data_IF_726892070110
#
_entry.id   IF_726892070110
#
_cell.length_a   1.000
_cell.length_b   1.000
_cell.length_c   1.000
_cell.angle_alpha   90.00
_cell.angle_beta   90.00
_cell.angle_gamma   90.00
#
_symmetry.space_group_name_H-M   'P 1'
#
loop_
_entity.id
_entity.type
_entity.pdbx_description
1 polymer ?
#
# COMPACT_ATOMS: atom_id res chain seq x y z
N UNK A 1 -9.60 25.60 -4.16
CA UNK A 1 -10.15 25.33 -5.21
C UNK A 1 -9.12 24.71 -6.07
N UNK A 2 -8.36 23.68 -6.35
CA UNK A 2 -7.53 23.41 -7.42
C UNK A 2 -8.10 23.83 -8.91
N UNK A 3 -7.14 24.13 -9.60
CA UNK A 3 -8.19 24.13 -11.17
C UNK A 3 -8.24 22.52 -11.40
N UNK A 4 -9.29 22.18 -12.57
CA UNK A 4 -8.92 20.93 -13.18
C UNK A 4 -7.48 21.01 -14.06
N UNK A 5 -6.78 20.08 -14.43
CA UNK A 5 -5.87 19.84 -14.79
C UNK A 5 -6.03 20.02 -16.42
N UNK A 6 -6.98 20.61 -17.12
CA UNK A 6 -7.07 20.42 -18.66
C UNK A 6 -5.94 20.28 -19.33
N UNK A 7 -5.38 21.74 -18.92
CA UNK A 7 -4.28 22.48 -20.40
C UNK A 7 -3.31 21.48 -19.92
N UNK A 8 -2.95 20.93 -18.90
CA UNK A 8 -1.85 20.02 -18.18
C UNK A 8 -2.15 18.69 -19.32
N UNK A 9 -3.13 18.10 -19.43
CA UNK A 9 -3.39 16.96 -19.93
C UNK A 9 -3.72 17.09 -20.98
N UNK A 10 -4.15 18.15 -21.76
CA UNK A 10 -4.16 18.65 -23.22
C UNK A 10 -2.48 18.64 -23.64
N UNK A 11 -1.92 19.37 -23.37
CA UNK A 11 -0.49 19.25 -23.64
C UNK A 11 0.34 18.24 -23.52
N UNK A 12 -0.17 17.12 -22.64
CA UNK A 12 0.65 15.74 -22.69
C UNK A 12 0.37 14.74 -23.19
N UNK A 13 -1.36 14.36 -23.60
CA UNK A 13 -1.55 13.38 -24.01
C UNK A 13 -2.15 13.56 -25.33
N UNK A 14 -2.18 14.99 -25.82
CA UNK A 14 -2.55 15.36 -26.95
C UNK A 14 -4.13 15.37 -26.94
N UNK A 15 -4.44 16.27 -27.94
CA UNK A 15 -6.33 16.14 -28.22
C UNK A 15 -6.77 17.31 -26.92
N UNK A 16 -8.09 17.65 -27.26
CA UNK A 16 -8.64 18.39 -26.41
C UNK A 16 -9.49 18.16 -25.86
N UNK A 17 -9.37 18.49 -24.37
CA UNK A 17 -9.90 17.83 -23.20
C UNK A 17 -11.52 18.35 -23.28
N UNK A 18 -12.42 16.70 -23.42
CA UNK A 18 -14.30 17.24 -23.53
C UNK A 18 -14.67 17.54 -22.16
N UNK A 19 -14.64 16.59 -21.07
CA UNK A 19 -15.04 16.82 -19.96
C UNK A 19 -13.85 16.48 -19.11
N UNK A 20 -14.74 17.13 -18.15
CA UNK A 20 -13.65 17.03 -16.64
C UNK A 20 -14.50 16.81 -15.75
N UNK A 21 -14.23 15.19 -14.88
CA UNK A 21 -15.14 14.75 -13.59
C UNK A 21 -14.24 14.56 -12.48
N UNK A 22 -14.61 15.38 -10.88
CA UNK A 22 -13.64 15.49 -9.99
C UNK A 22 -14.34 13.97 -9.47
N UNK A 23 -13.20 13.18 -9.38
CA UNK A 23 -13.63 11.91 -8.42
C UNK A 23 -13.20 12.21 -7.48
N UNK A 24 -13.60 11.09 -6.16
CA UNK A 24 -13.75 10.84 -5.12
C UNK A 24 -12.75 9.99 -4.51
N UNK A 25 -12.01 10.26 -4.12
CA UNK A 25 -10.85 9.64 -2.95
C UNK A 25 -9.41 9.68 -2.92
N UNK A 26 -8.71 10.93 -3.09
CA UNK A 26 -7.26 11.46 -2.98
C UNK A 26 -7.08 11.95 -2.02
N UNK A 27 -6.54 11.03 -0.83
CA UNK A 27 -5.58 11.63 0.17
C UNK A 27 -4.60 12.59 0.09
N UNK A 28 -3.71 12.84 -1.38
CA UNK A 28 -2.57 13.40 -1.43
C UNK A 28 -2.91 14.19 -2.42
N UNK A 29 -3.97 14.54 -2.95
CA UNK A 29 -4.10 15.54 -4.44
C UNK A 29 -5.99 15.33 -5.14
N UNK A 30 -5.85 16.13 -5.62
CA UNK A 30 -7.32 16.03 -6.66
C UNK A 30 -7.44 15.14 -7.92
N UNK A 31 -8.40 13.89 -7.63
CA UNK A 31 -8.48 13.10 -9.25
C UNK A 31 -9.40 13.43 -9.70
N UNK A 32 -9.34 13.34 -11.37
CA UNK A 32 -10.36 13.53 -11.94
C UNK A 32 -10.23 12.66 -13.40
N UNK A 33 -11.63 12.18 -13.68
CA UNK A 33 -11.71 11.63 -14.94
C UNK A 33 -12.09 12.64 -16.18
N UNK A 34 -10.78 12.37 -16.78
CA UNK A 34 -10.91 13.14 -18.15
C UNK A 34 -11.37 12.46 -19.34
N UNK A 35 -12.02 13.22 -20.01
CA UNK A 35 -12.56 12.67 -21.28
C UNK A 35 -12.03 13.48 -22.52
N UNK A 36 -11.23 13.02 -23.23
CA UNK A 36 -10.63 13.75 -24.51
C UNK A 36 -11.52 13.42 -25.81
N UNK A 37 -11.11 14.57 -26.79
CA UNK A 37 -12.53 14.85 -27.80
C UNK A 37 -12.29 13.54 -28.59
N UNK A 38 -11.30 12.62 -28.56
CA UNK A 38 -11.08 11.83 -29.62
C UNK A 38 -11.50 10.44 -28.90
N UNK A 39 -12.15 10.29 -27.57
CA UNK A 39 -13.05 9.22 -27.20
C UNK A 39 -12.33 8.66 -26.31
N UNK A 40 -10.60 8.76 -25.60
CA UNK A 40 -9.71 8.35 -24.98
C UNK A 40 -10.85 8.85 -23.25
N UNK A 41 -10.78 7.99 -22.43
CA UNK A 41 -10.38 8.68 -21.06
C UNK A 41 -9.27 8.03 -20.10
N UNK A 42 -9.19 9.00 -19.55
CA UNK A 42 -7.66 8.63 -18.21
C UNK A 42 -8.32 9.08 -17.11
N UNK A 43 -7.57 9.10 -16.02
CA UNK A 43 -7.74 9.37 -14.81
C UNK A 43 -6.22 10.46 -14.27
N UNK A 44 -6.69 11.54 -14.01
CA UNK A 44 -5.21 12.75 -13.86
C UNK A 44 -5.09 13.27 -12.76
N UNK A 45 -4.32 12.68 -11.59
CA UNK A 45 -3.93 13.13 -10.40
C UNK A 45 -3.20 14.35 -10.76
N UNK A 46 -3.70 15.32 -9.59
CA UNK A 46 -2.78 16.85 -9.40
C UNK A 46 -2.54 16.49 -7.74
N UNK A 47 -1.74 17.13 -7.18
CA UNK A 47 -1.51 17.55 -6.08
C UNK A 47 -0.18 18.60 -5.21
N UNK A 48 -0.16 18.36 -4.22
CA UNK A 48 1.31 19.46 -3.57
C UNK A 48 2.28 18.29 -3.62
N UNK A 49 1.93 16.86 -3.20
CA UNK A 49 3.16 16.41 -3.25
C UNK A 49 3.84 15.51 -4.89
N UNK A 50 4.92 15.15 -4.76
CA UNK A 50 5.36 14.66 -5.43
C UNK A 50 4.36 13.44 -6.28
N UNK A 51 4.02 13.20 -7.42
CA UNK A 51 3.46 12.04 -8.13
C UNK A 51 4.10 11.11 -8.73
N UNK A 52 5.25 11.56 -9.26
CA UNK A 52 6.18 11.07 -9.78
C UNK A 52 6.49 9.35 -9.34
N UNK A 53 6.73 9.61 -8.40
CA UNK A 53 7.08 8.22 -6.88
C UNK A 53 5.81 7.13 -7.36
N UNK A 54 4.57 7.55 -7.31
CA UNK A 54 3.36 6.77 -7.61
C UNK A 54 3.57 5.94 -8.79
N UNK A 55 3.76 6.90 -9.98
CA UNK A 55 3.91 6.67 -11.66
C UNK A 55 4.97 5.54 -11.86
N UNK A 56 6.16 5.79 -10.86
CA UNK A 56 7.61 5.31 -10.94
C UNK A 56 6.97 3.62 -10.26
N UNK A 57 6.03 3.53 -9.08
CA UNK A 57 5.68 2.47 -8.46
C UNK A 57 5.05 1.52 -9.26
N UNK A 58 4.01 2.24 -10.23
CA UNK A 58 3.22 1.52 -11.05
C UNK A 58 3.32 0.84 -12.33
N UNK A 59 4.33 1.92 -12.78
CA UNK A 59 5.45 1.02 -13.71
C UNK A 59 6.09 0.17 -13.06
N UNK A 60 6.81 0.07 -12.02
CA UNK A 60 7.04 -1.21 -11.88
C UNK A 60 6.70 -1.99 -11.28
N UNK A 61 5.14 -2.45 -10.97
CA UNK A 61 4.23 -3.52 -10.67
C UNK A 61 4.62 -4.18 -12.13
N UNK A 62 4.04 -3.25 -13.28
CA UNK A 62 3.26 -3.38 -14.65
C UNK A 62 4.49 -4.59 -15.15
N UNK A 63 5.87 -3.83 -15.00
CA UNK A 63 7.12 -4.41 -15.59
C UNK A 63 7.46 -5.95 -14.83
N UNK A 64 7.33 -5.67 -13.57
CA UNK A 64 7.70 -7.04 -13.02
C UNK A 64 6.83 -7.93 -12.30
N UNK A 65 5.58 -8.04 -12.48
CA UNK A 65 4.40 -8.98 -12.43
C UNK A 65 2.97 -8.48 -13.11
N UNK A 66 2.45 -9.51 -13.02
CA UNK A 66 0.74 -9.62 -13.74
C UNK A 66 -0.28 -8.61 -13.42
N UNK A 67 0.40 -8.72 -11.57
CA UNK A 67 -0.71 -7.67 -10.88
C UNK A 67 -1.73 -6.81 -11.78
N UNK A 68 -2.80 -6.70 -11.81
CA UNK A 68 -3.45 -5.32 -13.24
C UNK A 68 -3.68 -3.96 -12.06
N UNK A 69 -2.76 -3.64 -12.65
CA UNK A 69 -2.46 -1.83 -12.29
C UNK A 69 -2.97 -1.10 -13.84
N UNK A 70 -3.37 -0.52 -13.21
CA UNK A 70 -3.94 1.00 -14.64
C UNK A 70 -2.49 1.19 -15.18
N UNK A 71 -2.66 1.27 -16.37
CA UNK A 71 -1.09 2.04 -17.43
C UNK A 71 -0.73 2.84 -17.01
N UNK A 72 0.38 4.06 -17.03
CA UNK A 72 0.65 4.77 -16.73
C UNK A 72 1.18 5.07 -17.82
N UNK A 73 0.62 6.92 -18.68
CA UNK A 73 0.13 7.22 -19.48
C UNK A 73 1.23 8.52 -19.37
N UNK A 74 1.37 9.22 -18.55
CA UNK A 74 2.53 10.11 -17.90
C UNK A 74 2.75 10.30 -16.41
N UNK A 75 3.48 10.83 -16.02
CA UNK A 75 4.07 10.79 -14.81
C UNK A 75 5.14 11.73 -14.59
N UNK A 76 5.27 12.93 -13.83
CA UNK A 76 5.72 13.82 -13.30
C UNK A 76 5.44 14.44 -11.78
N UNK A 77 6.13 15.46 -11.17
CA UNK A 77 5.90 15.77 -9.84
C UNK A 77 4.50 16.45 -9.61
N UNK A 78 3.95 16.82 -11.00
CA UNK A 78 2.30 17.88 -10.56
C UNK A 78 1.64 17.14 -11.22
N UNK A 79 1.68 16.04 -12.58
CA UNK A 79 0.90 15.66 -12.73
C UNK A 79 1.03 13.89 -12.98
N UNK A 80 -0.18 13.26 -12.79
CA UNK A 80 -0.24 11.78 -13.14
C UNK A 80 -1.16 11.66 -13.94
N UNK A 81 -1.06 11.10 -14.92
CA UNK A 81 -2.01 10.40 -15.68
C UNK A 81 -1.83 8.71 -16.15
N UNK A 82 -3.04 8.03 -15.69
CA UNK A 82 -3.34 6.41 -15.62
C UNK A 82 -4.11 5.80 -16.52
N UNK A 83 -4.63 4.92 -17.06
CA UNK A 83 -5.41 4.48 -17.41
C UNK A 83 -6.69 4.58 -16.41
N UNK A 84 -7.54 5.26 -17.39
CA UNK A 84 -9.23 5.04 -16.68
C UNK A 84 -9.66 3.47 -16.39
N UNK A 85 -9.64 2.83 -15.21
CA UNK A 85 -10.50 1.42 -15.38
C UNK A 85 -11.53 1.31 -14.32
N UNK A 86 -12.46 1.05 -15.12
CA UNK A 86 -14.06 0.34 -14.70
C UNK A 86 -13.95 -0.26 -13.44
N UNK A 87 -14.68 0.07 -12.65
CA UNK A 87 -15.28 -0.78 -11.44
C UNK A 87 -15.52 -0.67 -10.42
N UNK A 88 -16.01 -1.31 -9.19
CA UNK A 88 -16.36 -0.77 -8.03
C UNK A 88 -15.80 -1.86 -7.25
N UNK A 89 -15.74 -0.95 -5.99
CA UNK A 89 -14.89 -1.33 -4.49
C UNK A 89 -15.89 -2.58 -3.83
N UNK A 90 -16.83 -3.04 -4.32
CA UNK A 90 -17.48 -4.30 -3.75
C UNK A 90 -16.88 -5.42 -3.77
N UNK A 91 -16.47 -6.06 -2.51
CA UNK A 91 -15.72 -7.03 -2.46
C UNK A 91 -16.68 -8.21 -1.78
N UNK A 92 -17.26 -9.10 -3.10
CA UNK A 92 -17.28 -10.14 -2.65
C UNK A 92 -16.83 -11.79 -2.62
N UNK A 93 -16.70 -13.06 -1.90
CA UNK A 93 -16.29 -13.78 -1.81
C UNK A 93 -15.32 -14.40 -3.23
N UNK A 94 -16.01 -14.11 -4.19
CA UNK A 94 -15.18 -14.10 -5.61
C UNK A 94 -14.48 -13.25 -5.99
N UNK A 95 -14.06 -11.85 -5.52
CA UNK A 95 -13.21 -11.10 -5.47
C UNK A 95 -12.37 -11.59 -4.47
N UNK A 96 -12.28 -11.91 -3.24
CA UNK A 96 -11.53 -12.19 -2.45
C UNK A 96 -10.36 -13.05 -2.49
N UNK A 97 -11.22 -14.36 -3.65
CA UNK A 97 -10.34 -15.57 -4.20
C UNK A 97 -9.80 -15.15 -5.57
N UNK A 98 -10.11 -14.47 -5.97
CA UNK A 98 -9.12 -13.91 -6.87
C UNK A 98 -8.20 -12.90 -6.75
N UNK A 99 -8.24 -11.59 -5.50
CA UNK A 99 -7.06 -11.06 -4.90
C UNK A 99 -6.10 -11.53 -4.34
N UNK A 100 -6.72 -12.98 -3.85
CA UNK A 100 -5.56 -14.16 -2.77
C UNK A 100 -4.64 -14.70 -4.07
N UNK A 101 -5.23 -14.79 -5.53
CA UNK A 101 -4.51 -15.45 -6.32
C UNK A 101 -3.67 -14.41 -6.89
N UNK A 102 -4.17 -13.09 -7.21
CA UNK A 102 -2.72 -12.16 -7.53
C UNK A 102 -2.20 -11.92 -6.58
N UNK A 103 -2.53 -11.47 -5.41
CA UNK A 103 -1.11 -11.03 -3.81
C UNK A 103 -0.23 -12.40 -4.38
N UNK A 104 -0.87 -13.67 -4.40
CA UNK A 104 -0.11 -15.16 -4.32
C UNK A 104 0.87 -14.82 -5.38
N UNK A 105 0.78 -14.25 -6.21
CA UNK A 105 1.48 -14.89 -7.73
C UNK A 105 2.55 -13.24 -7.51
N UNK A 106 2.23 -12.20 -7.31
CA UNK A 106 2.73 -11.04 -6.53
C UNK A 106 3.97 -11.10 -5.83
N UNK A 107 3.40 -11.80 -4.72
CA UNK A 107 4.45 -12.48 -3.86
C UNK A 107 5.10 -13.40 -3.93
N UNK A 108 5.04 -13.77 -5.64
CA UNK A 108 6.29 -14.94 -5.93
C UNK A 108 7.69 -13.70 -6.39
N UNK A 109 6.85 -12.86 -6.87
CA UNK A 109 7.91 -12.12 -7.54
C UNK A 109 8.84 -11.90 -6.60
N UNK A 110 10.26 -12.60 -6.76
CA UNK A 110 11.39 -12.53 -5.88
C UNK A 110 12.64 -11.40 -5.31
N UNK A 111 12.61 -10.30 -5.01
CA UNK A 111 14.24 -9.21 -4.63
C UNK A 111 15.12 -10.00 -4.17
N UNK A 112 16.26 -9.71 -4.82
CA UNK A 112 17.69 -9.69 -4.24
C UNK A 112 17.78 -9.65 -3.21
N UNK A 113 17.21 -8.82 -2.26
CA UNK A 113 17.44 -8.13 -0.71
C UNK A 113 16.03 -7.32 -0.45
N UNK A 114 16.17 -6.94 0.87
CA UNK A 114 14.78 -6.13 1.43
C UNK A 114 15.40 -4.58 0.90
N UNK A 115 13.67 -3.92 0.28
CA UNK A 115 13.98 -2.68 0.12
C UNK A 115 13.50 -2.19 -0.98
N UNK A 116 13.44 -1.08 -1.91
CA UNK A 116 13.10 -1.22 -3.23
C UNK A 116 14.29 0.30 -3.91
N UNK A 117 14.56 0.14 -5.42
CA UNK A 117 15.09 0.44 -5.91
C UNK A 117 15.17 2.41 -5.83
N UNK A 118 14.14 2.81 -5.17
CA UNK A 118 14.19 3.86 -4.74
C UNK A 118 13.02 3.83 -3.38
N UNK A 119 13.30 5.46 -2.47
CA UNK A 119 12.25 5.22 -1.09
C UNK A 119 10.63 5.61 -2.45
N UNK A 120 9.42 5.11 -1.85
CA UNK A 120 8.60 5.15 -1.64
C UNK A 120 7.48 5.84 -0.86
N UNK A 121 6.34 6.07 -1.40
CA UNK A 121 5.27 6.70 -0.33
C UNK A 121 4.31 5.73 0.16
N UNK A 122 3.81 6.22 1.39
CA UNK A 122 2.49 5.28 2.03
C UNK A 122 1.90 6.44 2.07
N UNK A 123 0.57 6.89 1.52
CA UNK A 123 0.22 8.22 1.20
C UNK A 123 1.08 8.93 1.20
N UNK A 124 1.20 10.10 2.35
CA UNK A 124 1.97 11.63 2.04
C UNK A 124 3.39 11.13 2.42
N UNK A 125 3.02 9.96 3.88
CA UNK A 125 5.02 9.54 4.30
C UNK A 125 5.80 8.93 3.38
N UNK A 126 6.85 9.55 3.45
CA UNK A 126 8.27 8.52 3.17
C UNK A 126 8.25 7.80 3.39
N UNK A 127 8.65 6.73 2.89
CA UNK A 127 8.97 4.98 3.35
C UNK A 127 10.84 4.91 3.06
N UNK A 128 11.62 4.79 3.52
CA UNK A 128 12.78 4.46 3.50
C UNK A 128 13.33 3.58 2.81
N UNK A 129 13.29 3.26 1.48
CA UNK A 129 13.93 1.66 1.39
C UNK A 129 15.52 0.91 0.55
N UNK A 130 16.08 1.42 1.48
CA UNK A 130 17.47 0.86 1.42
C UNK A 130 17.70 -0.60 1.39
N UNK A 131 18.52 -1.01 0.24
CA UNK A 131 18.55 -2.23 0.02
C UNK A 131 19.54 -3.45 1.34
N UNK A 132 18.98 -4.09 2.17
CA UNK A 132 19.10 -4.91 3.22
C UNK A 132 19.13 -6.28 2.87
N UNK A 133 20.07 -7.06 3.37
CA UNK A 133 19.70 -8.59 3.53
C UNK A 133 18.75 -9.68 3.86
N UNK A 134 18.68 -8.58 5.70
CA UNK A 134 17.58 -9.08 6.46
C UNK A 134 16.64 -8.61 7.02
N UNK A 135 15.17 -9.46 6.91
CA UNK A 135 13.73 -8.79 7.17
C UNK A 135 13.69 -8.31 8.53
N UNK A 136 14.32 -8.62 9.83
CA UNK A 136 13.70 -8.47 10.67
C UNK A 136 14.35 -6.89 11.01
N UNK A 137 15.84 -6.52 10.59
CA UNK A 137 16.41 -5.86 10.65
C UNK A 137 15.26 -4.61 9.99
N UNK A 138 15.13 -4.55 8.72
CA UNK A 138 14.42 -3.50 7.66
C UNK A 138 13.10 -3.47 8.34
N UNK A 139 12.18 -4.39 8.73
CA UNK A 139 10.99 -3.87 8.83
C UNK A 139 11.10 -3.10 10.67
N UNK A 140 12.29 -3.10 11.41
CA UNK A 140 12.32 -2.50 12.77
C UNK A 140 12.82 -1.25 12.43
N UNK A 141 13.74 -1.29 11.54
CA UNK A 141 14.65 0.24 11.21
C UNK A 141 13.68 1.21 10.57
N UNK A 142 13.47 0.15 9.43
CA UNK A 142 12.83 1.22 7.85
C UNK A 142 11.63 1.68 7.85
N UNK A 143 10.94 0.45 8.84
CA UNK A 143 9.30 0.52 9.01
C UNK A 143 8.82 1.45 10.30
N UNK A 144 8.63 0.46 11.36
CA UNK A 144 8.44 0.77 12.65
C UNK A 144 9.06 1.72 13.29
N UNK A 145 10.32 1.75 13.46
CA UNK A 145 11.21 3.08 14.14
C UNK A 145 11.31 4.85 13.39
N UNK A 146 11.12 4.23 11.61
CA UNK A 146 11.30 5.53 11.07
C UNK A 146 9.55 6.00 11.14
N UNK A 147 8.49 5.35 11.37
CA UNK A 147 7.25 6.05 11.60
C UNK A 147 6.86 6.66 13.02
N UNK A 148 7.67 6.03 13.96
CA UNK A 148 7.60 6.03 15.33
C UNK A 148 8.29 7.39 15.26
N UNK A 149 9.16 7.87 15.37
CA UNK A 149 10.07 8.94 15.15
C UNK A 149 9.26 9.48 14.72
N UNK A 150 8.93 9.82 13.00
CA UNK A 150 8.29 10.91 12.57
C UNK A 150 6.91 10.93 13.56
N UNK A 151 5.89 10.47 14.21
CA UNK A 151 5.00 10.47 14.83
C UNK A 151 5.51 10.80 16.14
N UNK A 152 6.44 10.34 16.76
CA UNK A 152 6.89 11.42 18.29
C UNK A 152 7.42 12.45 17.84
N UNK A 153 8.13 13.33 16.97
CA UNK A 153 8.42 14.52 16.25
C UNK A 153 7.09 15.87 15.87
N UNK A 154 6.01 14.98 15.18
CA UNK A 154 5.23 15.42 14.99
C UNK A 154 4.27 15.84 16.38
N UNK A 155 4.09 15.02 17.60
CA UNK A 155 3.10 15.15 18.20
C UNK A 155 1.96 14.34 18.52
N UNK A 156 2.11 13.50 17.42
CA UNK A 156 1.27 12.87 17.08
C UNK A 156 1.03 10.94 17.62
N UNK A 157 2.31 10.73 18.49
CA UNK A 157 2.58 9.31 19.40
C UNK A 157 2.68 10.03 20.64
N UNK A 158 1.73 9.50 21.67
CA UNK A 158 2.39 9.58 23.44
C UNK A 158 3.98 8.95 23.68
N UNK A 159 5.13 9.94 23.90
CA UNK A 159 6.06 9.04 24.69
C UNK A 159 5.98 7.89 25.84
N UNK A 160 4.60 7.21 26.30
CA UNK A 160 4.64 6.26 27.03
C UNK A 160 4.35 5.21 25.67
N UNK A 161 3.88 5.84 24.56
CA UNK A 161 3.41 4.65 23.64
C UNK A 161 4.54 4.23 22.61
N UNK A 162 5.29 5.67 22.13
CA UNK A 162 6.59 5.17 21.90
C UNK A 162 7.63 4.35 22.27
N UNK A 163 8.02 4.49 24.03
CA UNK A 163 8.79 3.67 24.37
C UNK A 163 7.89 1.72 24.34
N UNK A 164 6.54 1.25 24.49
CA UNK A 164 6.32 0.45 24.16
C UNK A 164 6.63 -0.25 23.05
N UNK A 165 6.43 0.63 21.57
CA UNK A 165 6.82 0.40 20.76
C UNK A 165 8.52 -0.15 20.90
N UNK A 166 9.19 0.91 21.12
CA UNK A 166 10.59 0.57 21.08
C UNK A 166 11.13 -0.88 21.75
N UNK A 167 10.33 -1.03 22.63
CA UNK A 167 10.28 -2.56 23.71
C UNK A 167 9.85 -3.73 22.80
N UNK A 168 8.63 -3.83 21.88
CA UNK A 168 8.25 -4.44 21.15
C UNK A 168 9.13 -4.49 20.12
N UNK A 169 9.87 -3.61 19.41
CA UNK A 169 11.36 -3.38 18.07
C UNK A 169 12.32 -4.24 19.20
N UNK A 170 12.82 -4.02 20.02
CA UNK A 170 13.57 -5.17 20.51
C UNK A 170 13.62 -6.39 20.67
N UNK A 171 12.35 -6.98 20.48
CA UNK A 171 12.35 -8.47 20.73
C UNK A 171 12.16 -8.81 19.27
N UNK A 172 11.81 -7.67 18.26
CA UNK A 172 11.03 -8.33 16.82
C UNK A 172 11.99 -9.95 16.47
N UNK A 173 13.00 -10.17 16.61
CA UNK A 173 14.22 -11.25 17.05
C UNK A 173 13.53 -12.66 17.14
N UNK A 174 13.13 -12.47 18.03
CA UNK A 174 11.77 -13.48 18.79
C UNK A 174 10.69 -13.95 18.79
N UNK A 175 10.02 -12.84 17.76
CA UNK A 175 8.53 -12.53 17.62
C UNK A 175 8.51 -12.70 16.01
N UNK A 176 9.30 -12.49 15.53
CA UNK A 176 9.34 -12.80 14.13
C UNK A 176 9.99 -14.02 13.54
N UNK A 177 10.15 -14.13 12.22
CA UNK A 177 11.10 -14.92 11.58
C UNK A 177 11.33 -14.20 10.32
N UNK A 178 12.92 -14.88 9.68
CA UNK A 178 13.18 -14.47 8.34
C UNK A 178 12.60 -15.38 7.79
N UNK A 179 11.97 -14.64 6.19
CA UNK A 179 11.07 -15.39 4.83
C UNK A 179 12.29 -15.61 4.36
N UNK A 180 11.83 -16.82 3.86
CA UNK A 180 13.00 -17.51 2.46
C UNK A 180 13.43 -16.51 1.45
N UNK A 181 12.67 -15.19 0.66
CA UNK A 181 12.85 -14.60 0.13
C UNK A 181 12.04 -13.22 0.19
N UNK A 182 12.73 -12.20 0.41
CA UNK A 182 12.03 -11.12 -0.35
C UNK A 182 11.12 -11.30 -1.41
N UNK A 183 9.99 -10.74 -1.11
CA UNK A 183 8.66 -10.82 -1.90
C UNK A 183 8.45 -9.33 -2.62
N UNK A 184 7.77 -8.90 -3.81
CA UNK A 184 7.49 -7.81 -3.90
C UNK A 184 5.84 -7.87 -3.47
N UNK A 185 5.98 -6.64 -3.23
CA UNK A 185 4.26 -6.08 -2.27
C UNK A 185 3.82 -4.92 -3.21
N UNK A 186 2.53 -5.26 -2.88
CA UNK A 186 1.89 -3.68 -3.49
C UNK A 186 1.98 -2.75 -2.56
N UNK A 187 2.26 -2.67 -0.92
CA UNK A 187 2.08 -2.24 0.30
C UNK A 187 1.02 -1.62 0.94
N UNK A 188 -0.07 -1.29 -0.32
CA UNK A 188 -1.20 -0.73 0.44
C UNK A 188 -2.43 -1.40 0.00
N UNK A 189 -2.53 -2.64 0.41
CA UNK A 189 -3.64 -3.62 -0.31
C UNK A 189 -5.05 -3.06 0.26
N UNK A 190 -5.50 -2.75 0.35
CA UNK A 190 -6.99 -2.69 0.83
C UNK A 190 -8.07 -1.95 -0.13
N UNK A 191 -9.38 -1.99 0.41
CA UNK A 191 -11.24 -2.08 0.02
C UNK A 191 -10.98 -1.16 -0.80
N UNK A 192 -10.28 0.34 -0.29
CA UNK A 192 -10.37 1.33 -1.58
C UNK A 192 -9.62 1.45 -2.26
N UNK A 193 -8.52 0.61 -2.54
CA UNK A 193 -7.22 1.12 -3.27
C UNK A 193 -7.67 -0.68 -4.74
N UNK A 194 -8.80 -1.07 -4.26
CA UNK A 194 -9.23 -1.88 -5.24
C UNK A 194 -10.58 -1.58 -6.22
N UNK A 195 -10.46 -1.65 -7.36
CA UNK A 195 -11.83 -1.56 -8.25
C UNK A 195 -11.75 -3.26 -8.65
N UNK A 196 -13.26 -3.46 -9.33
CA UNK A 196 -13.75 -4.87 -9.45
C UNK A 196 -15.07 -4.74 -9.80
N UNK A 197 -14.58 -5.96 -10.80
CA UNK A 197 -16.60 -6.00 -11.48
C UNK A 197 -17.20 -7.10 -10.46
N UNK A 198 -17.20 -7.21 -9.21
CA UNK A 198 -17.92 -7.63 -8.64
C UNK A 198 -17.74 -9.46 -8.68
N UNK A 199 -16.99 -10.27 -9.67
CA UNK A 199 -16.46 -11.31 -9.78
C UNK A 199 -15.11 -11.32 -9.59
N UNK A 200 -13.82 -10.55 -10.28
CA UNK A 200 -12.78 -10.30 -10.01
C UNK A 200 -12.08 -8.73 -9.81
N UNK A 201 -11.12 -8.96 -9.03
CA UNK A 201 -10.29 -7.26 -9.53
C UNK A 201 -9.89 -7.11 -10.68
N UNK A 202 -10.23 -5.82 -10.88
CA UNK A 202 -10.01 -5.21 -12.18
C UNK A 202 -8.87 -3.86 -12.40
N UNK A 203 -8.58 -4.02 -11.11
CA UNK A 203 -6.88 -3.11 -10.71
C UNK A 203 -6.77 -3.12 -9.10
N UNK A 204 -5.41 -2.79 -8.69
CA UNK A 204 -4.74 -2.40 -7.46
C UNK A 204 -4.72 -1.36 -7.59
N UNK A 205 -4.99 -0.01 -6.68
CA UNK A 205 -4.44 1.26 -7.50
C UNK A 205 -3.53 1.77 -5.60
N UNK A 206 -2.78 3.05 -6.16
CA UNK A 206 -2.04 3.50 -4.83
C UNK A 206 -0.95 2.96 -4.65
N UNK A 207 -0.27 1.88 -5.01
CA UNK A 207 0.80 1.21 -4.63
C UNK A 207 1.88 2.07 -3.44
N UNK A 208 2.08 1.16 -2.53
CA UNK A 208 3.62 1.93 -1.83
C UNK A 208 4.45 0.80 -1.89
N UNK A 209 4.83 0.56 -2.95
CA UNK A 209 6.09 -0.88 -2.99
C UNK A 209 7.42 -1.25 -2.62
N UNK A 210 7.28 -2.43 -1.85
CA UNK A 210 8.99 -2.98 -2.40
C UNK A 210 8.99 -4.07 -1.80
N UNK A 211 10.44 -4.35 -1.81
CA UNK A 211 10.23 -6.13 -1.53
C UNK A 211 10.41 -6.32 -0.11
N UNK A 212 9.77 -6.83 0.74
CA UNK A 212 9.24 -7.29 2.01
C UNK A 212 9.00 -8.84 2.55
N UNK A 213 8.63 -9.03 3.91
CA UNK A 213 7.65 -10.43 4.01
C UNK A 213 6.68 -9.94 3.54
N UNK A 214 6.05 -11.41 2.76
CA UNK A 214 4.68 -11.18 2.41
C UNK A 214 3.88 -10.80 3.68
N UNK A 215 3.87 -11.46 4.44
CA UNK A 215 2.76 -11.62 6.05
C UNK A 215 2.50 -9.95 6.58
N UNK A 216 3.74 -9.25 6.19
CA UNK A 216 3.22 -7.48 6.29
C UNK A 216 1.96 -7.17 5.68
N UNK A 217 1.82 -7.53 4.41
CA UNK A 217 0.44 -7.02 3.41
C UNK A 217 -0.96 -7.94 3.93
N UNK A 218 -0.45 -9.28 3.90
CA UNK A 218 -1.58 -10.23 4.68
C UNK A 218 -1.82 -9.32 6.19
N UNK A 219 -1.06 -9.13 6.75
CA UNK A 219 -1.44 -8.23 7.99
C UNK A 219 -2.31 -7.18 8.13
N UNK A 220 -2.14 -6.48 7.26
CA UNK A 220 -2.49 -4.84 6.38
C UNK A 220 -4.17 -5.76 5.72
N UNK A 221 -4.34 -6.16 4.99
CA UNK A 221 -5.83 -7.00 4.78
C UNK A 221 -6.33 -7.67 5.91
N UNK A 222 -5.70 -8.33 6.53
CA UNK A 222 -6.60 -8.57 8.04
C UNK A 222 -7.04 -7.76 9.03
N UNK A 223 -6.10 -6.13 8.90
CA UNK A 223 -6.28 -5.39 10.06
C UNK A 223 -7.81 -4.57 9.39
N UNK A 224 -7.61 -4.47 8.18
CA UNK A 224 -8.27 -3.17 7.48
C UNK A 224 -10.14 -4.07 7.12
N UNK A 225 -9.64 -5.01 7.32
CA UNK A 225 -10.97 -6.46 7.07
C UNK A 225 -11.58 -6.20 5.91
N UNK A 226 -10.61 -5.97 4.67
CA UNK A 226 -10.36 -5.87 3.52
C UNK A 226 -11.00 -6.79 2.74
N UNK A 227 -10.63 -8.28 3.36
CA UNK A 227 -10.80 -9.48 2.96
C UNK A 227 -10.55 -10.36 4.11
N UNK A 228 -12.04 -11.58 4.06
CA UNK A 228 -12.17 -12.60 5.23
C UNK A 228 -11.28 -13.99 4.74
N UNK A 229 -12.29 -15.00 5.32
CA UNK A 229 -12.12 -16.48 4.89
C UNK A 229 -11.55 -16.89 3.92
N UNK A 230 -12.56 -16.44 2.54
CA UNK A 230 -11.87 -16.86 1.29
C UNK A 230 -10.77 -16.79 0.92
N UNK A 231 -10.56 -15.54 1.07
CA UNK A 231 -9.08 -14.97 0.61
C UNK A 231 -8.03 -16.01 1.52
N UNK A 232 -7.53 -16.00 2.67
CA UNK A 232 -6.52 -16.47 3.37
C UNK A 232 -6.92 -18.15 3.29
N UNK A 233 -8.11 -18.55 2.89
CA UNK A 233 -7.97 -20.09 2.06
C UNK A 233 -7.22 -20.17 1.33
N UNK A 234 -7.51 -19.23 0.09
CA UNK A 234 -7.35 -19.52 -1.40
C UNK A 234 -5.79 -19.23 -1.26
N UNK A 235 -5.43 -18.09 -0.71
CA UNK A 235 -3.91 -17.63 -0.42
C UNK A 235 -2.52 -18.56 -0.10
N UNK A 236 -3.14 -19.35 1.16
CA UNK A 236 -2.88 -20.37 1.99
C UNK A 236 -2.46 -21.46 0.52
N UNK A 237 -3.30 -21.78 0.10
CA UNK A 237 -3.58 -23.08 -0.82
C UNK A 237 -2.48 -22.81 -2.22
N UNK A 238 -2.26 -21.38 -2.66
CA UNK A 238 -1.56 -20.93 -3.85
C UNK A 238 -0.17 -20.84 -3.03
N UNK A 239 0.32 -20.21 -2.49
CA UNK A 239 1.68 -20.10 -1.79
C UNK A 239 2.26 -21.70 -1.43
N UNK A 240 1.51 -22.28 -1.05
CA UNK A 240 1.36 -23.86 -0.03
C UNK A 240 2.43 -23.22 1.47
N UNK A 241 2.43 -22.18 1.56
CA UNK A 241 2.90 -21.94 3.01
C UNK A 241 1.82 -21.86 4.42
N UNK A 242 2.01 -22.45 5.30
CA UNK A 242 1.39 -22.58 6.53
C UNK A 242 1.34 -21.43 7.21
N UNK A 243 0.19 -20.45 7.49
CA UNK A 243 0.00 -19.43 8.50
C UNK A 243 0.04 -19.90 9.87
N UNK A 244 0.45 -20.44 10.44
CA UNK A 244 0.61 -21.31 11.80
C UNK A 244 1.34 -20.15 12.67
N UNK A 245 0.57 -19.88 13.38
CA UNK A 245 0.88 -18.44 14.50
C UNK A 245 1.14 -17.37 13.44
N UNK A 246 0.50 -16.81 12.57
CA UNK A 246 0.12 -15.54 11.74
C UNK A 246 -0.60 -14.87 12.48
N UNK A 247 -1.91 -15.80 12.38
CA UNK A 247 -3.01 -14.82 13.31
C UNK A 247 -2.98 -14.91 14.84
N UNK A 248 -2.25 -15.53 15.57
CA UNK A 248 -1.83 -15.33 16.97
C UNK A 248 -1.34 -14.42 17.26
N UNK A 249 -0.45 -14.29 16.61
CA UNK A 249 0.74 -13.51 16.96
C UNK A 249 1.88 -12.47 16.24
N UNK A 250 1.96 -13.16 15.05
CA UNK A 250 2.88 -12.23 13.78
C UNK A 250 2.05 -11.47 13.39
N UNK A 251 0.81 -11.17 12.82
CA UNK A 251 -0.11 -10.37 12.13
C UNK A 251 0.02 -8.96 13.15
N UNK A 252 0.01 -8.94 14.31
CA UNK A 252 -0.07 -7.95 15.45
C UNK A 252 1.02 -7.47 15.35
N UNK A 253 2.51 -7.83 15.40
CA UNK A 253 3.65 -7.33 14.87
C UNK A 253 4.01 -6.82 13.54
N UNK A 254 3.11 -7.12 12.43
CA UNK A 254 3.44 -6.55 11.24
C UNK A 254 2.30 -5.32 11.07
N UNK A 255 0.79 -5.77 12.02
CA UNK A 255 0.07 -4.40 11.85
C UNK A 255 0.75 -2.93 12.50
N UNK A 256 1.88 -3.21 13.82
CA UNK A 256 2.43 -1.91 14.38
C UNK A 256 2.72 -1.02 13.12
N UNK A 257 3.39 -1.14 11.87
CA UNK A 257 3.85 -0.28 11.18
C UNK A 257 2.88 0.70 10.48
N UNK A 258 1.58 0.00 9.88
CA UNK A 258 0.54 0.45 9.27
C UNK A 258 -0.11 1.59 10.17
N UNK A 259 -0.61 0.67 11.32
CA UNK A 259 -1.30 1.45 12.55
C UNK A 259 -0.27 2.71 12.72
N UNK A 260 0.88 2.61 13.35
CA UNK A 260 1.81 4.02 13.40
C UNK A 260 1.79 4.34 12.25
N UNK A 261 1.53 4.25 10.85
CA UNK A 261 1.26 5.53 9.98
C UNK A 261 0.19 5.94 10.10
N UNK A 262 -1.29 5.43 10.34
CA UNK A 262 -2.19 6.16 10.46
C UNK A 262 -1.93 6.93 11.94
N UNK A 263 -1.67 6.65 12.79
CA UNK A 263 -1.44 7.63 14.40
C UNK A 263 -0.49 9.01 13.96
N UNK A 264 0.27 8.89 12.97
CA UNK A 264 1.11 9.72 12.14
C UNK A 264 0.09 10.80 11.67
N UNK A 265 -0.76 10.17 10.78
CA UNK A 265 -1.56 11.25 9.80
C UNK A 265 -2.81 11.58 10.44
N UNK A 266 -3.93 10.48 11.67
CA UNK A 266 -4.90 10.44 12.20
C UNK A 266 -5.01 11.18 13.31
N UNK A 267 -4.40 10.37 13.81
CA UNK A 267 -3.99 10.47 15.60
C UNK A 267 -4.90 9.55 16.16
N UNK A 268 -5.76 10.76 17.09
CA UNK A 268 -6.93 9.99 18.42
C UNK A 268 -6.91 8.16 18.07
N UNK A 269 -8.01 7.87 16.98
CA UNK A 269 -8.49 6.30 17.47
C UNK A 269 -7.22 5.75 17.19
N UNK A 270 -6.66 5.96 16.49
CA UNK A 270 -5.15 4.64 16.28
C UNK A 270 -4.62 4.64 17.25
N UNK A 271 -4.24 5.55 18.22
CA UNK A 271 -3.90 5.76 19.41
C UNK A 271 -4.43 4.19 20.36
N UNK A 272 -5.67 4.31 20.54
CA UNK A 272 -5.96 3.27 21.06
C UNK A 272 -5.83 1.83 21.02
N UNK A 273 -6.11 1.93 19.60
CA UNK A 273 -5.73 0.48 18.72
C UNK A 273 -4.49 0.09 18.83
N UNK A 274 -3.22 1.12 18.72
CA UNK A 274 -1.98 0.80 18.98
C UNK A 274 -1.38 0.39 20.45
N UNK A 275 -2.45 0.48 21.20
CA UNK A 275 -2.03 0.60 22.50
C UNK A 275 -2.62 -0.84 22.99
N UNK A 276 -3.50 -1.08 22.62
CA UNK A 276 -4.54 -2.20 21.95
C UNK A 276 -3.60 -3.73 21.89
N UNK A 277 -3.10 -3.39 20.25
CA UNK A 277 -2.11 -4.32 19.34
C UNK A 277 -0.39 -4.29 20.06
N UNK A 278 0.03 -4.05 21.10
CA UNK A 278 0.67 -3.86 21.94
C UNK A 278 0.51 -4.45 23.30
N UNK A 279 -0.40 -4.19 23.87
CA UNK A 279 -1.15 -4.84 25.25
C UNK A 279 -1.28 -6.56 24.79
N UNK A 280 -1.63 -6.75 23.77
CA UNK A 280 -1.48 -8.04 22.90
C UNK A 280 -0.68 -9.01 22.84
N UNK A 281 0.75 -8.33 22.84
CA UNK A 281 2.08 -8.50 22.28
C UNK A 281 2.97 -8.62 23.53
N UNK A 282 1.91 -7.79 24.72
CA UNK A 282 3.13 -8.10 25.79
C UNK A 282 3.64 -6.85 26.06
N UNK A 283 3.56 -5.96 25.59
CA UNK A 283 4.10 -4.34 25.45
C UNK A 283 3.44 -3.23 26.64
#
# INVERSE_FOLDING_TARGET
MTSAPTAAVEATLGGSVETVERLDGGMVGDVFRVELADGRVTVAKTGEHDLSTEGRMLSSLAAESDLPVPEVYHSDADLLCIEYVEGESTITPAVERDAARQLADLHRVEGRAFGFPFDTLTGPVPQPNPWTERWIPFYRDQRVQSICDRASRAGTLPDELATRVERACADFESLLTEPEAPALLHGDAWRTNLLTDGQRVTAFLDPACYYGHPEIELAYVDWTETFGDAFFERYRRERGVGLAGFFDRRRFVYRLYPLLVHVHLFGGQYRAELAETLARLGY
#
